data_IF_268087020295
#
_entry.id   IF_268087020295
#
_cell.length_a   1.000
_cell.length_b   1.000
_cell.length_c   1.000
_cell.angle_alpha   90.00
_cell.angle_beta   90.00
_cell.angle_gamma   90.00
#
_symmetry.space_group_name_H-M   'P 1'
#
loop_
_entity.id
_entity.type
_entity.pdbx_description
1 polymer ?
#
# COMPACT_ATOMS: atom_id res chain seq x y z
N UNK A 1 15.31 -14.87 -10.39
CA UNK A 1 15.82 -13.23 -11.48
C UNK A 1 14.13 -13.15 -10.34
N UNK A 2 14.22 -11.62 -9.66
CA UNK A 2 12.97 -11.26 -9.89
C UNK A 2 12.14 -10.09 -10.63
N UNK A 3 11.11 -10.38 -11.66
CA UNK A 3 10.72 -9.66 -12.86
C UNK A 3 10.07 -8.24 -11.83
N UNK A 4 10.80 -7.08 -12.39
CA UNK A 4 10.21 -6.09 -11.48
C UNK A 4 9.23 -5.59 -12.65
N UNK A 5 7.90 -6.20 -12.98
CA UNK A 5 6.89 -6.30 -13.96
C UNK A 5 6.53 -4.43 -13.53
N UNK A 6 7.14 -3.64 -14.35
CA UNK A 6 6.35 -2.12 -14.60
C UNK A 6 5.23 -2.52 -15.33
N UNK A 7 4.07 -2.76 -15.00
CA UNK A 7 2.54 -2.70 -15.06
C UNK A 7 1.99 -1.49 -16.01
N UNK A 8 2.58 -1.00 -17.02
CA UNK A 8 1.42 -0.24 -17.62
C UNK A 8 0.38 -0.84 -17.98
N UNK A 9 -0.22 0.06 -17.26
CA UNK A 9 -2.26 0.03 -16.74
C UNK A 9 -2.34 -0.59 -15.26
N UNK A 10 -1.40 -0.44 -14.19
CA UNK A 10 -1.54 -0.73 -12.89
C UNK A 10 -1.79 0.77 -12.40
N UNK A 11 -3.93 0.62 -11.86
CA UNK A 11 -4.23 1.47 -10.97
C UNK A 11 -3.68 1.77 -9.86
N UNK A 12 -3.57 3.66 -9.92
CA UNK A 12 -2.93 4.19 -8.57
C UNK A 12 -3.90 5.00 -7.71
N UNK A 13 -3.92 4.66 -6.43
CA UNK A 13 -4.74 4.84 -5.49
C UNK A 13 -3.82 6.60 -4.83
N UNK A 14 -5.01 7.32 -4.21
CA UNK A 14 -4.59 8.80 -3.56
C UNK A 14 -4.03 8.14 -2.60
N UNK A 15 -3.66 9.33 -1.54
CA UNK A 15 -3.40 9.19 0.19
C UNK A 15 -4.63 8.38 0.88
N UNK A 16 -6.03 9.09 0.03
CA UNK A 16 -7.28 9.34 0.80
C UNK A 16 -7.74 8.02 0.48
N UNK A 17 -7.69 7.19 -0.60
CA UNK A 17 -7.96 5.82 -1.27
C UNK A 17 -7.74 4.97 -0.02
N UNK A 18 -6.10 5.23 -0.40
CA UNK A 18 -5.50 4.00 0.96
C UNK A 18 -5.49 4.03 2.39
N UNK A 19 -5.92 5.07 2.37
CA UNK A 19 -6.48 5.69 4.05
C UNK A 19 -7.74 5.16 4.39
N UNK A 20 -8.94 5.53 3.74
CA UNK A 20 -10.10 4.25 3.67
C UNK A 20 -10.48 3.19 3.16
N UNK A 21 -9.51 2.53 3.22
CA UNK A 21 -8.85 0.84 2.87
C UNK A 21 -8.18 0.62 4.13
N UNK A 22 -7.35 1.39 5.04
CA UNK A 22 -6.69 0.50 5.76
C UNK A 22 -7.46 1.35 7.45
N UNK A 23 -8.61 2.18 7.20
CA UNK A 23 -9.51 3.00 8.03
C UNK A 23 -8.42 3.53 9.18
N UNK A 24 -7.71 4.33 8.38
CA UNK A 24 -6.45 5.40 8.93
C UNK A 24 -6.69 7.07 8.81
N UNK A 25 -6.20 7.93 9.54
CA UNK A 25 -6.09 9.42 8.53
C UNK A 25 -4.68 9.33 7.13
N UNK A 26 -5.30 9.88 6.10
CA UNK A 26 -3.81 10.25 5.77
C UNK A 26 -2.46 10.62 5.09
N UNK A 27 -2.94 11.50 6.57
CA UNK A 27 -1.13 11.62 7.25
C UNK A 27 -0.48 10.45 7.83
N UNK A 28 -1.40 9.68 8.13
CA UNK A 28 -0.81 7.92 8.49
C UNK A 28 -0.44 7.50 7.24
N UNK A 29 -1.05 7.29 5.68
CA UNK A 29 -0.50 7.03 5.03
C UNK A 29 0.83 7.70 4.58
N UNK A 30 0.55 8.83 4.66
CA UNK A 30 1.94 9.81 3.89
C UNK A 30 3.14 9.03 4.63
N UNK A 31 2.93 8.99 6.16
CA UNK A 31 4.15 8.92 7.16
C UNK A 31 4.69 7.44 7.08
N UNK A 32 3.86 6.57 6.46
CA UNK A 32 4.27 5.10 5.90
C UNK A 32 4.97 5.24 4.61
N UNK A 33 4.61 6.47 3.73
CA UNK A 33 5.15 6.32 2.46
C UNK A 33 7.13 6.49 2.73
N UNK A 34 6.90 7.50 3.86
CA UNK A 34 7.97 8.48 4.28
C UNK A 34 9.09 7.45 5.16
N UNK A 35 8.77 6.39 5.56
CA UNK A 35 9.69 5.70 6.18
C UNK A 35 9.57 3.98 5.36
N UNK A 36 9.15 4.59 4.17
CA UNK A 36 9.80 3.44 3.35
C UNK A 36 8.67 1.78 3.73
N UNK A 37 7.57 1.94 4.63
CA UNK A 37 6.55 0.95 4.67
C UNK A 37 6.07 0.35 3.84
N UNK A 38 5.74 1.74 2.07
CA UNK A 38 4.74 1.52 1.46
C UNK A 38 5.42 1.68 0.43
N UNK A 39 5.43 1.45 -0.70
CA UNK A 39 5.91 2.24 -1.65
C UNK A 39 5.05 3.72 -2.25
N UNK A 40 5.80 3.77 -2.76
CA UNK A 40 5.25 5.31 -3.13
C UNK A 40 5.57 5.85 -4.61
N UNK A 41 4.48 6.39 -5.54
CA UNK A 41 5.26 6.68 -6.90
C UNK A 41 5.12 8.61 -6.14
N UNK A 42 5.84 9.20 -6.68
CA UNK A 42 5.74 11.08 -7.08
C UNK A 42 5.30 11.60 -8.23
N UNK A 43 3.52 12.38 -8.24
CA UNK A 43 3.64 12.75 -9.65
C UNK A 43 4.58 14.33 -9.70
N UNK A 44 4.88 14.70 -10.79
CA UNK A 44 5.89 15.88 -10.76
C UNK A 44 5.19 16.84 -9.84
N UNK A 45 3.89 17.13 -9.49
CA UNK A 45 3.66 17.92 -8.60
C UNK A 45 3.55 17.74 -6.86
N UNK A 46 4.39 16.64 -6.78
CA UNK A 46 4.65 16.48 -5.43
C UNK A 46 3.96 15.16 -4.69
N UNK A 47 2.78 15.50 -4.94
CA UNK A 47 1.61 14.55 -4.26
C UNK A 47 2.12 13.11 -4.90
N UNK A 48 1.62 12.39 -3.57
CA UNK A 48 2.13 10.61 -3.48
C UNK A 48 0.34 9.70 -4.75
N UNK A 49 0.95 8.91 -4.77
CA UNK A 49 0.28 7.70 -5.14
C UNK A 49 0.88 6.46 -5.28
N UNK A 50 0.13 5.58 -4.69
CA UNK A 50 0.13 4.03 -3.83
C UNK A 50 -0.22 3.17 -5.10
N UNK A 51 0.49 1.58 -5.81
CA UNK A 51 -0.47 0.77 -6.30
C UNK A 51 -1.37 0.34 -5.14
N UNK A 52 -2.69 -0.03 -6.98
CA UNK A 52 -3.37 -0.77 -5.70
C UNK A 52 -3.03 -2.52 -5.49
N UNK A 53 -2.11 -2.87 -6.44
CA UNK A 53 -2.00 -4.11 -6.13
C UNK A 53 -1.07 -4.05 -4.66
N UNK A 54 -0.19 -3.33 -4.55
CA UNK A 54 0.79 -3.35 -3.32
C UNK A 54 -0.25 -3.44 -1.72
N UNK A 55 -1.00 -1.95 -2.13
CA UNK A 55 -2.16 -1.68 -0.97
C UNK A 55 -2.99 -2.89 -0.67
N UNK A 56 -3.58 -3.84 -2.07
CA UNK A 56 -4.15 -5.13 -1.37
C UNK A 56 -3.45 -6.07 -0.87
N UNK A 57 -2.20 -6.34 -1.39
CA UNK A 57 -1.05 -7.41 -0.73
C UNK A 57 -1.04 -6.69 0.41
N UNK A 58 -0.42 -5.99 1.29
CA UNK A 58 -0.88 -5.76 2.38
C UNK A 58 -2.20 -5.67 3.50
N UNK A 59 -3.17 -5.64 2.57
CA UNK A 59 -4.54 -5.28 3.13
C UNK A 59 -4.69 -7.32 4.02
N UNK A 60 -4.10 -7.91 2.92
CA UNK A 60 -4.60 -9.44 2.76
C UNK A 60 -3.41 -9.81 4.19
N UNK A 61 -2.00 -9.75 4.15
CA UNK A 61 -1.42 -9.90 4.92
C UNK A 61 -1.83 -9.50 6.16
N UNK A 62 -1.87 -8.30 7.00
CA UNK A 62 -2.42 -7.95 7.90
C UNK A 62 -4.16 -9.40 8.25
N UNK A 63 -4.38 -9.13 7.55
CA UNK A 63 -5.88 -10.21 7.90
C UNK A 63 -5.33 -11.77 7.35
N UNK A 64 -4.59 -12.46 7.22
CA UNK A 64 -3.67 -13.72 7.38
C UNK A 64 -3.58 -13.41 8.81
N UNK A 65 -2.85 -12.67 9.79
CA UNK A 65 -2.18 -12.69 10.66
C UNK A 65 -3.15 -12.86 11.58
N UNK A 66 -4.53 -12.24 11.42
CA UNK A 66 -5.17 -12.28 12.62
C UNK A 66 -6.12 -13.64 12.57
N UNK A 67 -5.86 -14.69 11.74
CA UNK A 67 -6.58 -15.73 11.23
C UNK A 67 -5.42 -17.23 11.54
N UNK A 68 -4.51 -17.54 11.48
CA UNK A 68 -3.67 -18.36 12.03
C UNK A 68 -3.85 -19.13 13.51
N UNK A 69 -4.84 -20.43 13.63
CA UNK A 69 -4.92 -20.46 15.18
C UNK A 69 -3.36 -20.86 15.44
N UNK A 70 -2.74 -20.64 17.33
CA UNK A 70 -1.49 -20.83 17.29
C UNK A 70 -1.60 -22.39 17.09
N UNK A 71 -0.67 -23.34 16.56
CA UNK A 71 -0.31 -24.64 16.49
C UNK A 71 0.54 -24.96 17.83
N UNK A 72 -0.39 -24.96 18.53
CA UNK A 72 0.23 -25.89 19.79
C UNK A 72 0.74 -27.96 19.25
#
# INVERSE_FOLDING_TARGET
MTLTQGHQGERLLTPGEVANLFRVDPKTVTRWATAGRIGSIRTPGGHRRFRESEVQQLLSQLTTEATEPVRH
#
